data_IF_843408518598
#
_entry.id   IF_843408518598
#
_cell.length_a   1.000
_cell.length_b   1.000
_cell.length_c   1.000
_cell.angle_alpha   90.00
_cell.angle_beta   90.00
_cell.angle_gamma   90.00
#
_symmetry.space_group_name_H-M   'P 1'
#
loop_
_entity.id
_entity.type
_entity.pdbx_description
1 polymer ?
#
# COMPACT_ATOMS: atom_id res chain seq x y z
N UNK A 1 25.12 -0.64 -14.87
CA UNK A 1 23.52 -0.80 -15.78
C UNK A 1 23.28 -0.85 -17.42
N UNK A 2 23.68 -1.31 -18.10
CA UNK A 2 23.82 -0.76 -19.94
C UNK A 2 22.64 -0.67 -20.59
N UNK A 3 22.15 0.82 -20.10
CA UNK A 3 20.86 1.55 -20.93
C UNK A 3 20.64 0.46 -21.95
N UNK A 4 19.63 -0.54 -22.19
CA UNK A 4 19.10 -0.48 -23.69
C UNK A 4 17.70 0.18 -24.19
N UNK A 5 17.52 0.52 -25.63
CA UNK A 5 17.06 1.17 -25.84
C UNK A 5 15.48 2.05 -25.58
N UNK A 6 14.80 0.49 -24.77
CA UNK A 6 13.10 0.81 -24.32
C UNK A 6 13.63 1.94 -23.32
N UNK A 7 14.91 1.62 -22.39
CA UNK A 7 14.58 2.32 -21.03
C UNK A 7 14.95 3.72 -21.06
N UNK A 8 16.08 3.81 -22.75
CA UNK A 8 16.46 5.34 -22.90
C UNK A 8 14.99 6.00 -23.58
N UNK A 9 14.28 5.47 -24.36
CA UNK A 9 13.05 6.10 -24.36
C UNK A 9 12.29 6.61 -23.18
N UNK A 10 11.96 5.40 -22.59
CA UNK A 10 11.48 5.67 -21.17
C UNK A 10 11.51 7.41 -20.73
N UNK A 11 13.32 7.39 -20.17
CA UNK A 11 13.75 8.34 -19.74
C UNK A 11 13.50 9.15 -20.44
N UNK A 12 13.86 9.67 -21.64
CA UNK A 12 13.91 10.74 -22.45
C UNK A 12 12.23 11.12 -22.66
N UNK A 13 10.74 10.29 -22.69
CA UNK A 13 9.36 10.63 -22.46
C UNK A 13 9.13 11.21 -21.01
N UNK A 14 9.59 10.63 -20.44
CA UNK A 14 9.76 11.46 -18.60
C UNK A 14 9.85 12.79 -18.95
N UNK A 15 11.11 13.20 -19.44
CA UNK A 15 10.93 14.32 -19.76
C UNK A 15 9.54 15.22 -20.29
N UNK A 16 8.59 14.68 -20.77
CA UNK A 16 7.81 15.53 -21.52
C UNK A 16 6.79 15.42 -20.27
N UNK A 17 6.69 14.18 -19.28
CA UNK A 17 5.79 14.23 -18.48
C UNK A 17 5.93 15.06 -17.13
N UNK A 18 7.09 15.55 -17.02
CA UNK A 18 7.34 16.74 -16.08
C UNK A 18 6.84 17.76 -16.31
N UNK A 19 6.71 18.13 -17.80
CA UNK A 19 5.72 19.65 -18.55
C UNK A 19 4.32 19.02 -18.11
N UNK A 20 3.73 18.18 -18.65
CA UNK A 20 2.08 17.93 -17.85
C UNK A 20 1.78 17.51 -16.85
N UNK A 21 2.94 17.32 -15.64
CA UNK A 21 2.21 16.51 -14.43
C UNK A 21 1.42 18.04 -13.64
N UNK A 22 2.14 19.30 -13.35
CA UNK A 22 1.24 20.24 -13.03
C UNK A 22 -0.68 20.34 -13.45
N UNK A 23 -0.82 19.84 -14.99
CA UNK A 23 -2.04 19.64 -15.38
C UNK A 23 -2.86 18.36 -14.77
N UNK A 24 -2.04 17.44 -15.19
CA UNK A 24 -2.40 16.15 -14.38
C UNK A 24 -2.54 16.51 -12.82
N UNK A 25 -1.77 16.57 -11.81
CA UNK A 25 -2.28 17.12 -10.94
C UNK A 25 -3.06 17.85 -10.32
N UNK A 26 -3.26 19.06 -11.20
CA UNK A 26 -4.60 19.68 -11.00
C UNK A 26 -5.91 19.23 -11.58
N UNK A 27 -5.91 18.27 -12.20
CA UNK A 27 -6.91 17.49 -12.64
C UNK A 27 -7.68 16.59 -11.78
N UNK A 28 -6.48 15.58 -10.78
CA UNK A 28 -6.37 15.18 -9.92
C UNK A 28 -6.87 15.71 -8.41
N UNK A 29 -6.48 16.75 -8.31
CA UNK A 29 -6.96 17.40 -7.07
C UNK A 29 -8.50 17.81 -7.10
N UNK A 30 -8.79 18.56 -8.58
CA UNK A 30 -10.21 19.04 -8.63
C UNK A 30 -10.87 17.74 -8.72
N UNK A 31 -10.31 16.53 -8.43
CA UNK A 31 -11.23 15.20 -8.80
C UNK A 31 -11.18 14.86 -7.31
N UNK A 32 -10.76 15.08 -6.16
CA UNK A 32 -10.56 14.52 -5.02
C UNK A 32 -9.99 13.55 -5.20
N UNK A 33 -8.77 13.49 -5.61
CA UNK A 33 -7.77 11.77 -5.32
C UNK A 33 -6.30 12.59 -4.74
N UNK A 34 -6.19 14.00 -4.39
CA UNK A 34 -5.11 14.36 -4.63
C UNK A 34 -5.92 15.67 -3.13
N UNK A 35 -4.49 16.03 -2.21
CA UNK A 35 -4.77 17.29 -1.33
C UNK A 35 -3.56 18.43 -2.20
N UNK A 36 -3.70 19.49 -1.36
CA UNK A 36 -3.07 20.42 -1.97
C UNK A 36 -1.46 20.35 -1.55
N UNK A 37 -1.44 19.79 -0.39
CA UNK A 37 -0.08 18.79 0.17
C UNK A 37 0.36 17.51 -0.22
N UNK A 38 -0.13 16.87 -1.16
CA UNK A 38 0.11 16.21 -2.04
C UNK A 38 0.44 16.10 -3.43
N UNK A 39 -0.22 17.39 -3.77
CA UNK A 39 0.40 17.97 -5.01
C UNK A 39 2.07 18.41 -5.51
N UNK A 40 2.30 19.17 -4.14
CA UNK A 40 3.53 19.66 -3.81
C UNK A 40 4.42 18.60 -3.62
N UNK A 41 3.96 17.59 -2.80
CA UNK A 41 5.05 16.64 -2.22
C UNK A 41 5.55 15.71 -3.94
N UNK A 42 4.46 15.79 -4.44
CA UNK A 42 4.43 14.64 -5.85
C UNK A 42 5.29 15.31 -7.09
N UNK A 43 5.63 16.85 -6.94
CA UNK A 43 6.50 17.11 -7.35
C UNK A 43 8.01 17.81 -7.01
N UNK A 44 8.11 17.24 -6.04
CA UNK A 44 9.36 17.12 -5.07
C UNK A 44 9.44 18.09 -4.43
N UNK A 45 8.61 18.97 -3.94
CA UNK A 45 8.03 20.21 -2.85
C UNK A 45 7.71 19.98 -1.69
N UNK A 46 7.81 20.58 -0.68
CA UNK A 46 7.58 20.40 0.69
C UNK A 46 8.45 19.41 1.33
N UNK A 47 9.38 19.09 1.00
CA UNK A 47 10.17 17.62 1.54
C UNK A 47 10.77 17.85 2.54
N UNK A 48 10.03 16.99 3.90
CA UNK A 48 9.88 16.80 5.39
C UNK A 48 11.63 16.75 5.53
N UNK A 49 12.29 17.31 6.78
CA UNK A 49 13.50 17.73 7.02
C UNK A 49 14.17 16.26 7.08
N UNK A 50 15.33 16.02 6.13
CA UNK A 50 16.04 14.65 6.24
C UNK A 50 16.98 14.38 7.33
N UNK A 51 16.62 13.26 8.07
CA UNK A 51 17.10 12.55 9.46
C UNK A 51 18.78 12.52 9.01
N UNK A 52 19.17 12.78 10.54
CA UNK A 52 21.05 12.34 10.28
C UNK A 52 20.97 11.02 10.12
N UNK A 53 22.05 10.33 9.82
CA UNK A 53 22.63 9.28 9.91
C UNK A 53 21.66 8.52 8.73
N UNK A 54 21.63 6.68 8.67
CA UNK A 54 21.59 6.13 7.65
C UNK A 54 20.09 6.20 7.40
N UNK A 55 19.63 6.89 6.28
CA UNK A 55 17.97 6.42 5.42
C UNK A 55 17.87 5.16 4.57
N UNK A 56 17.08 4.45 5.18
CA UNK A 56 16.40 3.70 4.55
C UNK A 56 14.95 4.13 3.42
N UNK A 57 15.06 4.25 2.27
CA UNK A 57 13.83 4.51 1.69
C UNK A 57 13.29 3.31 1.15
N UNK A 58 11.76 3.06 1.81
CA UNK A 58 10.84 1.80 1.47
C UNK A 58 9.67 2.24 0.36
N UNK A 59 8.95 1.92 -0.83
CA UNK A 59 8.45 2.49 -1.75
C UNK A 59 7.21 1.38 -1.28
N UNK A 60 6.02 1.51 -1.48
CA UNK A 60 4.82 0.73 -1.12
C UNK A 60 3.38 1.46 -1.91
N UNK A 61 2.61 0.98 -2.86
CA UNK A 61 1.79 1.53 -3.39
C UNK A 61 0.14 1.60 -2.73
N UNK A 62 -0.13 0.34 -2.40
CA UNK A 62 -1.43 0.07 -1.96
C UNK A 62 -1.45 0.57 -0.64
N UNK A 63 -2.78 0.51 0.52
CA UNK A 63 -3.04 0.77 1.57
C UNK A 63 -1.74 -0.55 2.62
N UNK A 64 -2.92 -2.26 1.88
CA UNK A 64 -2.45 -3.17 2.84
C UNK A 64 -1.16 -3.17 2.38
N UNK A 65 -0.43 -3.29 1.21
CA UNK A 65 1.27 -3.38 1.18
C UNK A 65 1.81 -2.19 2.41
N UNK A 66 1.54 -0.48 1.93
CA UNK A 66 2.18 0.24 3.00
C UNK A 66 2.09 -0.09 4.82
N UNK A 67 0.94 -1.17 4.83
CA UNK A 67 0.83 -1.68 6.15
C UNK A 67 1.32 -2.11 6.69
N UNK A 68 1.85 -3.58 5.40
CA UNK A 68 2.28 -4.58 5.96
C UNK A 68 3.78 -4.75 5.82
N UNK A 69 4.32 -3.50 5.78
CA UNK A 69 6.17 -2.75 5.59
C UNK A 69 6.48 -2.36 7.25
N UNK A 70 5.41 -2.44 7.96
CA UNK A 70 6.01 -1.90 9.54
C UNK A 70 6.48 -3.25 10.45
N UNK A 71 5.72 -4.39 9.97
CA UNK A 71 6.86 -5.43 10.61
C UNK A 71 8.53 -5.48 9.93
N UNK A 72 8.89 -5.35 8.73
CA UNK A 72 9.93 -5.17 8.56
C UNK A 72 10.37 -3.90 8.84
N UNK A 73 9.59 -2.82 8.70
CA UNK A 73 10.76 -1.44 9.45
C UNK A 73 10.73 -1.78 10.83
N UNK A 74 9.88 -2.18 11.96
CA UNK A 74 10.55 -2.72 13.45
C UNK A 74 11.51 -3.75 13.28
N UNK A 75 11.57 -5.01 12.24
CA UNK A 75 12.59 -5.83 12.51
C UNK A 75 13.85 -5.19 11.89
N UNK A 76 13.76 -4.39 11.22
CA UNK A 76 14.97 -3.39 10.56
C UNK A 76 15.78 -2.19 11.42
N UNK A 77 14.45 -1.93 12.59
CA UNK A 77 15.16 -1.05 13.15
C UNK A 77 15.28 -1.52 14.58
N UNK A 78 15.14 -2.76 14.96
CA UNK A 78 15.43 -3.64 15.78
C UNK A 78 16.98 -3.76 14.98
N UNK A 79 17.73 -4.33 14.26
CA UNK A 79 18.92 -4.57 13.14
C UNK A 79 19.66 -3.43 13.70
N UNK A 80 19.28 -2.13 13.18
CA UNK A 80 19.85 -1.10 12.94
C UNK A 80 19.55 0.18 13.97
N UNK A 81 19.58 0.04 14.97
CA UNK A 81 18.95 1.22 15.74
C UNK A 81 19.76 2.40 15.75
N UNK A 82 20.18 3.14 14.55
CA UNK A 82 20.89 4.33 13.75
C UNK A 82 19.76 3.93 12.55
N UNK A 83 19.20 3.84 12.24
CA UNK A 83 18.44 3.47 10.84
C UNK A 83 17.30 4.50 11.26
N UNK A 84 16.84 5.33 10.26
CA UNK A 84 15.81 5.99 9.64
C UNK A 84 14.94 5.74 8.25
N UNK A 85 13.47 5.38 8.52
CA UNK A 85 12.92 4.63 7.31
C UNK A 85 12.20 6.02 6.57
N UNK A 86 12.55 6.08 6.04
CA UNK A 86 11.34 7.04 4.81
C UNK A 86 10.28 6.10 3.68
N UNK A 87 9.44 6.16 3.64
CA UNK A 87 8.08 5.43 3.08
C UNK A 87 7.82 6.27 2.33
N UNK A 88 7.72 5.87 1.52
CA UNK A 88 6.62 6.51 0.18
C UNK A 88 5.65 5.60 -0.37
N UNK A 89 4.03 6.71 -0.66
CA UNK A 89 3.37 5.97 -1.48
C UNK A 89 2.43 6.65 -2.43
N UNK A 90 1.94 6.57 -3.18
CA UNK A 90 0.87 7.20 -4.17
C UNK A 90 -0.64 7.41 -3.86
N UNK A 91 -1.21 6.66 -2.63
CA UNK A 91 -2.77 7.23 -2.60
C UNK A 91 -2.47 7.62 -1.32
N UNK A 92 -3.97 8.87 -1.21
CA UNK A 92 -4.26 9.80 -0.12
C UNK A 92 -4.48 9.12 1.22
N UNK A 93 -5.32 7.68 0.84
CA UNK A 93 -5.92 6.37 1.16
C UNK A 93 -5.06 6.09 2.55
N UNK A 94 -3.53 5.59 1.79
CA UNK A 94 -2.41 4.67 2.01
C UNK A 94 -1.47 5.78 3.34
N UNK A 95 -1.40 7.20 2.63
CA UNK A 95 -0.93 8.22 3.47
C UNK A 95 -1.96 8.09 4.64
N UNK A 96 -2.70 8.49 5.11
CA UNK A 96 -3.34 8.70 6.22
C UNK A 96 -3.70 7.86 7.17
N UNK A 97 -3.59 6.69 6.67
CA UNK A 97 -3.45 5.40 7.62
C UNK A 97 -2.16 5.08 8.30
N UNK A 98 -1.49 5.27 7.10
CA UNK A 98 0.21 4.82 7.46
C UNK A 98 0.63 6.06 8.66
N UNK A 99 0.49 7.16 8.40
CA UNK A 99 0.35 8.14 8.87
C UNK A 99 0.65 8.04 10.76
N UNK A 100 -1.21 7.85 11.10
CA UNK A 100 -1.84 6.82 12.30
C UNK A 100 -0.92 5.49 12.57
N UNK A 101 -0.03 4.91 11.85
CA UNK A 101 0.56 3.99 12.17
C UNK A 101 1.76 4.04 11.71
N UNK A 102 2.48 4.91 11.98
CA UNK A 102 4.17 5.39 11.69
C UNK A 102 5.05 4.75 12.76
N UNK A 103 5.88 3.65 12.17
CA UNK A 103 6.83 2.71 12.91
C UNK A 103 7.86 3.94 13.77
N UNK A 104 8.65 3.60 14.73
CA UNK A 104 8.98 4.73 15.25
C UNK A 104 10.46 5.28 14.46
N UNK A 105 10.89 6.52 14.27
CA UNK A 105 11.93 6.93 13.25
C UNK A 105 11.46 6.78 11.62
N UNK A 106 10.25 6.87 11.49
CA UNK A 106 9.82 6.81 10.50
C UNK A 106 9.24 7.86 9.86
N UNK A 107 9.37 8.12 8.73
CA UNK A 107 8.23 9.69 7.72
C UNK A 107 7.49 9.16 6.70
N UNK A 108 6.76 9.70 6.47
CA UNK A 108 6.17 9.17 5.12
C UNK A 108 6.02 10.32 4.26
N UNK A 109 6.17 10.26 2.77
CA UNK A 109 5.69 11.53 2.24
C UNK A 109 5.05 10.45 0.90
N UNK A 110 4.57 11.25 0.14
CA UNK A 110 3.99 11.42 -1.91
C UNK A 110 5.25 10.70 -2.74
N UNK A 111 4.97 9.50 -3.29
CA UNK A 111 6.23 9.45 -4.07
C UNK A 111 6.65 10.55 -5.26
N UNK A 112 7.31 11.35 -5.78
CA UNK A 112 6.95 11.79 -6.52
C UNK A 112 6.92 11.49 -8.20
N UNK A 113 6.37 12.27 -9.10
CA UNK A 113 6.29 12.17 -10.35
C UNK A 113 7.61 11.35 -10.72
N UNK A 114 7.59 10.35 -11.21
CA UNK A 114 9.45 9.78 -12.33
C UNK A 114 9.17 10.56 -13.58
N UNK A 115 9.89 11.80 -13.07
CA UNK A 115 10.10 13.04 -13.65
C UNK A 115 11.36 13.40 -13.37
N UNK A 116 12.35 13.74 -14.22
CA UNK A 116 13.69 14.16 -14.10
C UNK A 116 13.66 15.31 -13.30
N UNK A 117 12.96 16.24 -13.41
CA UNK A 117 13.09 17.33 -12.12
C UNK A 117 12.88 17.18 -10.81
N UNK A 118 11.83 16.14 -10.38
CA UNK A 118 11.37 15.70 -9.45
C UNK A 118 11.76 14.92 -8.83
N UNK A 119 12.33 13.88 -9.48
CA UNK A 119 12.81 12.71 -9.02
C UNK A 119 14.42 13.41 -8.49
N UNK A 120 14.89 14.45 -9.27
CA UNK A 120 16.17 14.59 -8.73
C UNK A 120 16.16 15.45 -7.99
N UNK A 121 14.81 16.48 -7.09
CA UNK A 121 15.09 16.67 -5.65
C UNK A 121 14.93 15.54 -4.93
N UNK A 122 14.05 15.01 -5.09
CA UNK A 122 13.97 13.80 -4.46
C UNK A 122 15.28 13.36 -3.65
N UNK A 123 15.66 12.31 -4.88
CA UNK A 123 16.96 11.75 -4.31
C UNK A 123 18.23 12.87 -4.07
N UNK A 124 18.35 14.03 -4.05
CA UNK A 124 18.91 14.69 -3.51
C UNK A 124 19.24 15.30 -2.13
N UNK A 125 17.91 15.52 -2.04
CA UNK A 125 17.58 16.11 -0.53
C UNK A 125 17.40 14.93 0.31
N UNK A 126 16.93 13.54 0.32
CA UNK A 126 16.71 12.08 0.62
C UNK A 126 18.14 11.69 0.94
N UNK A 127 18.75 11.71 -0.31
CA UNK A 127 19.97 10.68 -0.65
C UNK A 127 19.95 9.30 0.88
N UNK A 128 19.12 8.85 0.10
CA UNK A 128 19.14 7.24 0.90
C UNK A 128 19.92 6.16 0.64
N UNK A 129 20.43 5.33 1.79
CA UNK A 129 21.38 4.39 1.68
C UNK A 129 21.03 3.25 0.81
N UNK A 130 19.91 2.81 1.09
CA UNK A 130 19.42 1.98 0.59
C UNK A 130 17.50 2.23 0.54
N UNK A 131 17.51 1.91 -1.30
CA UNK A 131 15.95 1.88 -1.76
C UNK A 131 15.03 0.27 -1.57
N UNK A 132 14.22 0.07 -1.16
CA UNK A 132 13.48 -1.39 -1.23
C UNK A 132 12.06 -0.46 -1.73
N UNK A 133 11.73 -1.44 -3.00
CA UNK A 133 10.44 -1.93 -4.09
C UNK A 133 9.50 -2.69 -2.81
N UNK A 134 8.71 -2.87 -2.28
CA UNK A 134 7.63 -3.65 -2.15
C UNK A 134 6.48 -4.20 -3.61
N UNK A 135 6.51 -5.46 -3.26
CA UNK A 135 5.56 -6.01 -4.15
C UNK A 135 5.98 -5.59 -6.08
N UNK A 136 5.39 -4.82 -6.93
CA UNK A 136 5.51 -4.71 -8.37
C UNK A 136 5.70 -3.63 -8.43
N UNK A 137 6.01 -2.65 -7.26
CA UNK A 137 5.94 -1.17 -8.07
C UNK A 137 7.51 -0.30 -8.33
N UNK A 138 8.02 -0.80 -9.59
CA UNK A 138 8.98 -0.07 -10.07
C UNK A 138 8.84 0.66 -11.12
N UNK A 139 9.89 1.82 -10.52
CA UNK A 139 9.47 3.18 -11.27
C UNK A 139 10.86 3.61 -12.68
N UNK A 140 11.12 3.78 -13.34
CA UNK A 140 12.41 3.29 -14.03
C UNK A 140 13.07 4.43 -13.99
N UNK A 141 12.62 5.62 -14.08
CA UNK A 141 13.34 6.76 -13.86
C UNK A 141 14.10 6.45 -12.55
N UNK A 142 13.01 6.66 -11.17
CA UNK A 142 14.13 6.40 -9.71
C UNK A 142 15.11 5.10 -9.93
N UNK A 143 14.72 4.00 -10.27
CA UNK A 143 15.42 2.73 -10.55
C UNK A 143 16.65 3.22 -11.18
N UNK A 144 16.86 4.23 -12.40
CA UNK A 144 18.12 4.40 -13.03
C UNK A 144 18.19 5.65 -12.74
N UNK A 145 18.32 6.50 -11.36
CA UNK A 145 18.30 7.24 -11.00
C UNK A 145 19.69 6.79 -9.55
N UNK A 146 18.88 5.86 -9.23
CA UNK A 146 19.41 5.38 -7.76
C UNK A 146 20.61 4.58 -7.89
N UNK A 147 20.71 3.74 -9.22
CA UNK A 147 21.68 2.83 -9.82
C UNK A 147 22.72 3.92 -9.95
N UNK A 148 22.78 5.02 -10.75
CA UNK A 148 23.63 5.98 -11.21
C UNK A 148 24.51 6.64 -9.98
N UNK A 149 23.14 6.98 -8.77
CA UNK A 149 23.80 7.01 -7.25
C UNK A 149 24.68 6.02 -6.72
N UNK A 150 24.88 4.99 -7.89
CA UNK A 150 25.73 3.77 -6.56
C UNK A 150 24.52 3.09 -5.00
N UNK A 151 23.13 3.99 -5.36
CA UNK A 151 22.58 3.16 -4.47
C UNK A 151 21.91 2.23 -4.52
N UNK A 152 22.00 1.12 -3.25
CA UNK A 152 21.76 -0.64 -3.69
C UNK A 152 19.90 -0.12 -3.52
N UNK A 153 19.58 -1.25 -3.93
CA UNK A 153 18.42 -1.35 -4.14
C UNK A 153 17.92 -2.90 -4.07
N UNK A 154 16.10 -3.15 -3.60
CA UNK A 154 16.39 -4.67 -3.32
C UNK A 154 14.18 -4.68 -3.88
N UNK A 155 14.00 -5.80 -4.63
CA UNK A 155 12.58 -5.90 -4.37
C UNK A 155 12.32 -7.16 -3.80
N UNK A 156 11.56 -6.64 -2.97
CA UNK A 156 10.74 -7.54 -1.44
C UNK A 156 9.11 -8.01 -1.95
N UNK A 157 8.86 -8.81 -1.71
CA UNK A 157 7.69 -9.75 -1.67
C UNK A 157 6.93 -9.04 -2.69
N UNK A 158 8.00 -9.55 -3.98
CA UNK A 158 7.33 -9.01 -5.48
C UNK A 158 5.90 -10.60 -5.44
N UNK A 159 4.77 -10.01 -6.83
CA UNK A 159 3.85 -10.88 -6.86
C UNK A 159 3.48 -10.59 -8.34
N UNK A 160 3.87 -11.43 -9.09
CA UNK A 160 3.07 -11.71 -10.57
C UNK A 160 2.10 -12.59 -10.80
N UNK A 161 1.03 -11.56 -11.44
CA UNK A 161 0.21 -12.82 -11.90
C UNK A 161 0.34 -12.70 -13.25
N UNK A 162 0.21 -13.87 -14.00
CA UNK A 162 0.45 -14.28 -15.59
C UNK A 162 -0.35 -13.06 -16.36
N UNK A 163 -0.98 -11.97 -16.04
CA UNK A 163 -1.71 -11.06 -17.35
C UNK A 163 -0.35 -10.04 -16.88
N UNK A 164 0.09 -9.85 -15.35
CA UNK A 164 1.20 -8.97 -15.77
C UNK A 164 2.52 -9.11 -16.07
N UNK A 165 2.67 -10.50 -16.37
CA UNK A 165 4.03 -11.04 -16.75
C UNK A 165 3.88 -10.78 -18.16
N UNK A 166 2.50 -11.24 -18.75
CA UNK A 166 2.32 -10.87 -20.38
C UNK A 166 3.21 -9.42 -20.48
N UNK A 167 2.50 -8.69 -20.12
CA UNK A 167 2.63 -7.25 -20.32
C UNK A 167 4.08 -6.96 -19.95
N UNK A 168 4.71 -7.39 -19.18
CA UNK A 168 6.22 -7.01 -18.78
C UNK A 168 6.92 -7.80 -20.05
N UNK A 169 6.72 -8.71 -20.41
CA UNK A 169 7.41 -9.45 -21.40
C UNK A 169 7.56 -8.85 -22.84
N UNK A 170 6.48 -8.42 -23.01
CA UNK A 170 6.78 -7.17 -23.81
C UNK A 170 7.65 -6.03 -24.02
N UNK A 171 7.80 -5.93 -22.88
CA UNK A 171 9.01 -4.52 -22.61
C UNK A 171 10.29 -5.07 -21.77
N UNK A 172 10.36 -6.57 -21.72
CA UNK A 172 11.49 -7.32 -21.28
C UNK A 172 12.80 -7.06 -21.28
N UNK A 173 13.15 -5.93 -22.23
CA UNK A 173 14.42 -5.02 -22.10
C UNK A 173 14.53 -4.15 -20.95
N UNK A 174 13.15 -3.49 -20.84
CA UNK A 174 13.19 -2.63 -19.76
C UNK A 174 13.09 -2.49 -18.83
N UNK A 175 12.21 -4.19 -18.21
CA UNK A 175 12.29 -5.09 -16.75
C UNK A 175 13.43 -5.07 -16.83
N UNK A 176 13.95 -6.11 -17.54
CA UNK A 176 15.43 -7.14 -17.55
C UNK A 176 16.56 -5.96 -16.93
N UNK A 177 17.08 -4.32 -17.57
CA UNK A 177 17.12 -3.32 -16.95
C UNK A 177 16.54 -2.52 -15.61
N UNK A 178 15.59 -3.07 -15.30
CA UNK A 178 15.36 -2.56 -13.72
C UNK A 178 16.00 -3.86 -12.84
N UNK A 179 15.16 -5.04 -12.78
CA UNK A 179 16.03 -6.24 -12.18
C UNK A 179 17.34 -6.42 -11.86
N UNK A 180 17.82 -5.95 -12.94
CA UNK A 180 19.56 -5.98 -13.14
C UNK A 180 20.07 -4.83 -12.34
N UNK A 181 19.08 -4.24 -11.38
CA UNK A 181 19.54 -2.80 -11.08
C UNK A 181 19.67 -3.00 -9.26
N UNK A 182 18.71 -4.47 -9.32
CA UNK A 182 18.66 -4.90 -8.14
C UNK A 182 19.48 -5.99 -6.86
N UNK A 183 19.86 -5.54 -6.02
CA UNK A 183 20.82 -6.26 -5.20
C UNK A 183 20.25 -7.50 -4.76
N UNK A 184 19.00 -7.63 -4.44
CA UNK A 184 18.36 -8.42 -3.90
C UNK A 184 16.92 -8.17 -4.74
N UNK A 185 16.10 -9.61 -4.94
CA UNK A 185 15.01 -10.00 -5.16
C UNK A 185 14.31 -10.85 -4.56
N UNK A 186 13.10 -10.62 -3.80
CA UNK A 186 11.90 -11.99 -3.03
C UNK A 186 10.79 -11.83 -3.70
N UNK A 187 10.02 -12.73 -4.15
CA UNK A 187 8.85 -13.35 -4.30
C UNK A 187 7.83 -13.81 -3.38
N UNK A 188 6.59 -13.36 -3.19
CA UNK A 188 5.69 -14.30 -2.84
C UNK A 188 5.25 -15.52 -3.29
N UNK A 189 5.63 -15.94 -4.01
CA UNK A 189 5.52 -17.15 -4.39
C UNK A 189 6.21 -17.96 -5.41
N UNK A 190 6.71 -19.20 -6.41
CA UNK A 190 7.75 -19.97 -7.10
C UNK A 190 6.98 -18.94 -8.17
N UNK A 191 6.13 -19.49 -8.57
CA UNK A 191 5.51 -18.53 -10.18
C UNK A 191 5.78 -17.68 -10.42
N UNK A 192 5.84 -16.66 -9.06
CA UNK A 192 6.81 -15.31 -9.08
C UNK A 192 7.88 -15.26 -9.72
N UNK A 193 8.45 -16.26 -8.68
CA UNK A 193 10.12 -15.96 -8.76
C UNK A 193 10.64 -16.49 -10.30
N UNK A 194 9.85 -17.48 -10.79
CA UNK A 194 10.46 -17.88 -12.10
C UNK A 194 9.77 -16.87 -13.38
N UNK A 195 9.00 -16.00 -12.89
CA UNK A 195 8.59 -14.97 -13.80
C UNK A 195 9.59 -13.71 -14.07
N UNK A 196 9.84 -13.16 -12.88
CA UNK A 196 11.14 -12.61 -12.58
C UNK A 196 12.03 -12.77 -12.91
N UNK A 197 12.54 -13.75 -12.83
CA UNK A 197 13.69 -14.31 -13.56
C UNK A 197 13.78 -14.85 -15.27
N UNK A 198 12.26 -15.22 -16.06
CA UNK A 198 12.54 -14.72 -17.00
C UNK A 198 12.04 -13.14 -17.70
N UNK A 199 12.18 -12.30 -16.63
CA UNK A 199 12.13 -11.13 -17.16
C UNK A 199 14.09 -10.25 -16.88
N UNK A 200 14.35 -11.00 -16.45
CA UNK A 200 15.73 -10.97 -16.14
C UNK A 200 16.29 -10.05 -14.72
N UNK A 201 15.79 -10.57 -14.06
CA UNK A 201 16.02 -10.97 -12.55
C UNK A 201 17.32 -11.75 -12.15
N UNK A 202 18.19 -10.98 -11.83
CA UNK A 202 19.82 -12.00 -11.91
C UNK A 202 19.92 -12.33 -10.44
N UNK A 203 20.79 -13.52 -10.24
CA UNK A 203 20.66 -13.95 -9.30
C UNK A 203 19.24 -14.75 -8.57
N UNK A 204 19.53 -15.79 -7.50
CA UNK A 204 18.48 -16.69 -7.14
C UNK A 204 17.44 -15.73 -6.81
N UNK A 205 16.22 -15.51 -7.38
CA UNK A 205 15.09 -15.07 -6.55
C UNK A 205 14.03 -15.86 -5.20
N UNK A 206 14.69 -15.37 -4.36
CA UNK A 206 14.14 -16.33 -2.95
C UNK A 206 12.76 -15.88 -3.14
N UNK A 207 11.96 -17.53 -2.68
CA UNK A 207 10.84 -17.23 -2.34
C UNK A 207 10.13 -16.94 -0.91
N UNK A 208 10.00 -15.80 -0.05
CA UNK A 208 9.93 -15.60 0.84
C UNK A 208 8.11 -15.20 1.70
N UNK A 209 7.63 -15.48 1.11
CA UNK A 209 5.73 -15.21 1.03
C UNK A 209 5.42 -13.76 1.01
N UNK A 210 4.16 -13.36 1.63
CA UNK A 210 3.91 -12.07 1.86
C UNK A 210 4.08 -11.49 2.99
N UNK A 211 4.73 -10.47 3.03
CA UNK A 211 4.32 -9.58 4.17
C UNK A 211 3.41 -9.57 4.84
N UNK A 212 2.14 -9.35 4.64
CA UNK A 212 0.92 -9.18 5.39
C UNK A 212 0.96 -10.00 6.77
N UNK A 213 1.05 -11.12 6.64
CA UNK A 213 1.57 -11.91 7.90
C UNK A 213 1.61 -11.58 9.04
N UNK A 214 3.23 -10.91 8.54
CA UNK A 214 3.91 -10.29 9.62
C UNK A 214 3.51 -8.27 9.96
N UNK A 215 2.49 -8.28 9.47
CA UNK A 215 2.01 -6.80 9.70
C UNK A 215 1.60 -6.94 10.82
N UNK A 216 2.29 -5.96 12.61
CA UNK A 216 1.72 -6.04 13.83
C UNK A 216 -0.11 -5.39 14.01
N UNK A 217 -0.33 -5.32 14.90
CA UNK A 217 -1.80 -4.79 15.25
C UNK A 217 -1.57 -3.14 14.60
N UNK A 218 -3.45 -2.79 13.85
CA UNK A 218 -3.03 -1.30 14.03
C UNK A 218 -2.40 -0.62 15.37
N UNK A 219 -2.59 0.46 15.53
CA UNK A 219 -2.96 1.62 16.45
C UNK A 219 -4.44 1.98 16.39
N UNK A 220 -5.40 1.48 17.79
CA UNK A 220 -6.26 1.73 18.12
C UNK A 220 -6.31 2.80 19.54
N UNK A 221 -7.15 3.19 19.45
CA UNK A 221 -7.27 4.70 20.81
C UNK A 221 -7.94 3.37 21.66
N UNK A 222 -7.47 3.56 22.94
CA UNK A 222 -7.53 2.74 24.54
C UNK A 222 -8.89 2.60 24.18
N UNK A 223 -9.39 4.10 24.99
CA UNK A 223 -11.03 4.36 25.30
C UNK A 223 -12.13 3.55 24.35
N UNK A 224 -11.83 3.88 22.92
CA UNK A 224 -12.82 3.63 22.03
C UNK A 224 -12.29 1.62 21.54
N UNK A 225 -11.32 1.32 21.70
CA UNK A 225 -11.39 -0.18 22.34
C UNK A 225 -11.88 -0.79 23.48
N UNK A 226 -11.89 -0.20 24.62
CA UNK A 226 -12.91 -0.62 25.52
C UNK A 226 -14.06 -0.26 25.44
N UNK A 227 -14.54 0.93 25.06
CA UNK A 227 -15.72 0.80 24.59
C UNK A 227 -16.65 -0.12 23.63
N UNK A 228 -15.54 -0.76 22.63
CA UNK A 228 -16.03 -1.77 21.78
C UNK A 228 -15.86 -2.84 22.27
N UNK A 229 -15.26 -3.37 23.33
CA UNK A 229 -15.29 -4.66 23.73
C UNK A 229 -15.93 -4.70 24.89
N UNK A 230 -16.56 -3.31 26.14
CA UNK A 230 -17.88 -3.67 26.68
C UNK A 230 -19.48 -3.33 25.31
N UNK A 231 -19.00 -2.90 24.17
CA UNK A 231 -20.50 -3.01 23.67
C UNK A 231 -20.63 -4.05 23.08
N UNK A 232 -19.31 -5.37 23.26
CA UNK A 232 -19.16 -6.47 22.60
C UNK A 232 -19.79 -7.74 23.59
N UNK A 233 -19.04 -7.33 24.89
CA UNK A 233 -19.29 -8.29 25.74
C UNK A 233 -18.99 -9.71 25.85
N UNK A 234 -19.55 -10.92 26.46
CA UNK A 234 -19.10 -12.19 26.02
C UNK A 234 -19.81 -13.13 25.26
N UNK A 235 -20.26 -12.39 24.17
CA UNK A 235 -21.13 -12.64 22.35
C UNK A 235 -19.81 -13.26 21.72
N UNK A 236 -20.67 -14.47 21.24
CA UNK A 236 -19.39 -14.66 20.18
C UNK A 236 -19.39 -13.72 18.55
N UNK A 237 -18.59 -13.27 18.35
CA UNK A 237 -18.16 -12.49 17.11
C UNK A 237 -17.58 -12.87 16.15
N UNK A 238 -17.93 -12.67 14.81
CA UNK A 238 -17.52 -13.26 13.28
C UNK A 238 -17.95 -11.71 12.97
N UNK A 239 -16.41 -11.88 11.84
CA UNK A 239 -16.36 -10.78 11.05
C UNK A 239 -16.44 -10.71 9.40
N UNK A 240 -17.08 -9.75 8.42
CA UNK A 240 -16.53 -9.87 7.07
C UNK A 240 -16.26 -9.18 6.74
N UNK A 241 -14.70 -8.75 6.34
CA UNK A 241 -13.87 -7.48 6.54
C UNK A 241 -12.95 -7.83 5.03
N UNK A 242 -12.41 -6.99 3.76
CA UNK A 242 -13.81 -5.99 3.79
C UNK A 242 -14.80 -7.06 2.99
N UNK A 243 -15.91 -6.44 3.42
CA UNK A 243 -17.33 -6.87 2.62
C UNK A 243 -17.87 -5.90 1.62
N UNK A 244 -17.44 -6.39 0.40
CA UNK A 244 -18.40 -6.10 -1.08
C UNK A 244 -19.66 -6.50 -0.63
N UNK A 245 -21.05 -5.57 -1.68
CA UNK A 245 -22.44 -5.70 -1.28
C UNK A 245 -22.80 -6.96 -1.43
N UNK A 246 -21.84 -7.90 -2.04
CA UNK A 246 -22.49 -9.31 -2.10
C UNK A 246 -22.03 -10.56 -0.73
N UNK A 247 -20.78 -9.63 -0.50
CA UNK A 247 -20.49 -10.27 0.78
C UNK A 247 -21.47 -9.86 2.31
N UNK A 248 -21.97 -8.80 2.21
CA UNK A 248 -22.55 -8.80 2.94
C UNK A 248 -24.24 -9.40 2.74
N UNK A 249 -24.99 -9.61 1.97
CA UNK A 249 -25.92 -10.51 2.00
C UNK A 249 -25.71 -11.64 2.26
N UNK A 250 -24.72 -12.42 1.71
CA UNK A 250 -23.98 -13.88 2.24
C UNK A 250 -24.39 -13.61 3.51
N UNK A 251 -23.39 -13.09 4.54
CA UNK A 251 -22.67 -12.62 5.55
C UNK A 251 -24.40 -12.67 6.77
N UNK A 252 -25.04 -11.20 6.07
CA UNK A 252 -26.33 -11.73 6.82
C UNK A 252 -27.26 -12.76 6.98
N UNK A 253 -27.69 -14.03 6.02
CA UNK A 253 -28.48 -14.99 5.90
C UNK A 253 -27.32 -15.87 6.65
N UNK A 254 -26.23 -15.75 6.21
CA UNK A 254 -25.56 -16.82 7.53
C UNK A 254 -25.43 -16.48 8.90
N UNK A 255 -25.99 -15.33 9.45
CA UNK A 255 -25.89 -14.51 10.73
C UNK A 255 -27.34 -15.16 11.52
N UNK A 256 -28.35 -14.99 10.26
CA UNK A 256 -29.49 -15.24 10.69
C UNK A 256 -29.79 -16.93 11.50
N UNK A 257 -29.57 -17.86 9.94
CA UNK A 257 -28.87 -19.42 10.65
C UNK A 257 -28.62 -19.45 11.89
N UNK A 258 -27.12 -18.78 11.81
CA UNK A 258 -26.26 -19.11 12.92
C UNK A 258 -27.17 -18.93 14.81
N UNK A 259 -27.79 -17.33 14.47
CA UNK A 259 -29.13 -17.09 15.38
C UNK A 259 -30.09 -17.71 16.12
N UNK A 260 -30.25 -19.06 14.66
CA UNK A 260 -31.10 -20.09 15.28
C UNK A 260 -30.75 -21.06 16.67
N UNK A 261 -29.48 -21.41 16.91
CA UNK A 261 -28.28 -21.83 17.33
C UNK A 261 -28.00 -20.92 18.60
N UNK A 262 -27.36 -19.30 18.40
CA UNK A 262 -26.28 -18.37 19.20
C UNK A 262 -27.39 -17.27 19.10
N UNK A 263 -28.41 -17.33 19.45
CA UNK A 263 -29.13 -16.13 20.06
C UNK A 263 -28.65 -14.46 19.99
N UNK A 264 -27.19 -14.57 20.79
CA UNK A 264 -26.90 -13.72 20.78
C UNK A 264 -25.43 -13.14 19.98
N UNK A 265 -25.16 -14.07 19.18
CA UNK A 265 -24.13 -13.93 18.12
C UNK A 265 -24.13 -12.39 17.48
N UNK A 266 -23.27 -11.94 17.42
CA UNK A 266 -22.67 -10.93 16.76
C UNK A 266 -21.60 -10.65 15.52
N UNK A 267 -22.44 -10.41 14.27
CA UNK A 267 -21.84 -10.01 13.34
C UNK A 267 -21.47 -8.64 12.98
N UNK A 268 -19.89 -8.60 12.56
CA UNK A 268 -19.31 -6.66 12.34
C UNK A 268 -18.89 -7.15 10.64
N UNK A 269 -19.58 -5.71 10.28
CA UNK A 269 -19.45 -5.83 8.86
C UNK A 269 -18.38 -4.64 8.38
N UNK A 270 -17.31 -4.98 7.45
CA UNK A 270 -16.38 -3.98 7.47
C UNK A 270 -16.47 -3.74 5.69
N UNK A 271 -17.54 -2.95 5.52
CA UNK A 271 -17.84 -2.79 3.99
C UNK A 271 -16.78 -2.24 3.22
N UNK A 272 -16.57 -2.73 2.44
CA UNK A 272 -15.29 -2.47 1.37
C UNK A 272 -15.38 -0.69 0.73
N UNK A 273 -16.46 -0.17 0.77
CA UNK A 273 -16.85 1.19 0.63
C UNK A 273 -18.06 1.85 1.39
N UNK A 274 -17.59 1.99 2.58
CA UNK A 274 -18.39 2.70 3.71
C UNK A 274 -19.08 4.32 3.30
N UNK A 275 -19.41 4.43 2.49
CA UNK A 275 -19.82 5.60 1.54
C UNK A 275 -21.23 5.07 1.42
N UNK A 276 -21.35 3.51 0.39
CA UNK A 276 -22.31 3.35 0.29
C UNK A 276 -22.97 1.64 1.01
N UNK A 277 -22.55 2.01 2.64
CA UNK A 277 -23.27 1.12 3.50
C UNK A 277 -24.22 1.72 3.78
N UNK A 278 -25.56 0.75 3.43
CA UNK A 278 -26.76 1.51 3.91
C UNK A 278 -27.67 0.18 4.85
N UNK A 279 -28.31 0.46 5.68
CA UNK A 279 -29.42 0.02 7.03
C UNK A 279 -28.95 0.51 7.99
N UNK A 280 -30.17 0.12 8.80
CA UNK A 280 -30.47 0.59 10.61
C UNK A 280 -29.66 0.33 11.60
N UNK A 281 -28.33 -0.65 11.09
CA UNK A 281 -27.38 -1.20 11.92
C UNK A 281 -26.51 0.03 12.63
N UNK A 282 -26.19 0.21 13.98
CA UNK A 282 -25.07 0.81 14.87
C UNK A 282 -23.97 0.79 13.70
N UNK A 283 -23.05 2.25 13.20
CA UNK A 283 -22.60 2.52 12.71
C UNK A 283 -21.26 2.93 13.50
N UNK A 284 -19.74 2.50 13.49
CA UNK A 284 -19.03 2.50 14.45
C UNK A 284 -18.08 4.06 13.90
N UNK A 285 -18.73 4.25 12.46
CA UNK A 285 -18.12 5.48 11.73
C UNK A 285 -18.92 6.59 12.08
N UNK A 286 -20.03 6.68 13.21
CA UNK A 286 -20.77 7.62 13.11
C UNK A 286 -20.56 7.55 15.14
N UNK A 287 -19.74 6.80 15.75
CA UNK A 287 -19.61 7.20 16.69
C UNK A 287 -20.62 5.60 17.85
N UNK A 288 -21.04 5.08 17.26
CA UNK A 288 -21.82 4.12 17.53
C UNK A 288 -20.98 2.94 18.10
N UNK A 289 -22.01 2.01 18.96
CA UNK A 289 -21.37 0.99 19.63
C UNK A 289 -22.68 -0.22 19.21
N UNK A 290 -21.97 -1.38 19.42
CA UNK A 290 -23.15 -2.54 19.28
C UNK A 290 -23.95 -2.73 20.44
N UNK A 291 -25.25 -2.58 20.03
CA UNK A 291 -26.13 -2.89 21.35
C UNK A 291 -26.64 -3.91 21.67
N UNK A 292 -27.70 -4.12 21.82
CA UNK A 292 -28.77 -4.76 22.03
C UNK A 292 -29.35 -5.98 21.12
N UNK A 293 -29.24 -7.24 20.82
CA UNK A 293 -29.39 -8.02 19.96
C UNK A 293 -30.51 -7.43 18.99
N UNK A 294 -30.55 -6.98 18.08
CA UNK A 294 -31.71 -6.37 17.11
C UNK A 294 -32.45 -7.52 16.13
N UNK A 295 -33.93 -8.14 16.97
CA UNK A 295 -34.17 -9.36 16.75
C UNK A 295 -34.72 -9.34 15.08
N UNK A 296 -35.52 -8.17 14.51
CA UNK A 296 -36.08 -8.51 13.34
C UNK A 296 -36.66 -6.92 12.74
N UNK A 297 -37.04 -6.86 11.39
CA UNK A 297 -37.17 -5.38 10.77
C UNK A 297 -36.69 -4.58 10.39
N UNK A 298 -35.84 -5.05 9.26
CA UNK A 298 -34.92 -4.17 8.44
C UNK A 298 -34.92 -4.30 7.68
N UNK A 299 -35.61 -4.27 6.04
CA UNK A 299 -34.83 -4.48 4.80
C UNK A 299 -33.49 -4.28 4.24
N UNK A 300 -32.68 -4.45 3.88
CA UNK A 300 -31.73 -4.51 3.05
C UNK A 300 -32.28 -3.64 1.55
N UNK A 301 -32.02 -2.37 1.79
CA UNK A 301 -32.20 -1.49 0.51
C UNK A 301 -31.79 -2.57 -0.48
N UNK A 302 -32.55 -3.18 -1.40
CA UNK A 302 -32.37 -3.67 -2.75
C UNK A 302 -32.10 -3.02 -3.14
N UNK A 303 -30.99 -1.96 -3.68
CA UNK A 303 -30.65 -1.11 -4.90
C UNK A 303 -30.37 -1.80 -5.66
N UNK A 304 -31.30 -1.67 -6.41
CA UNK A 304 -31.72 -2.30 -8.27
C UNK A 304 -30.66 -2.33 -8.71
N UNK A 305 -30.36 -4.42 -8.84
CA UNK A 305 -29.93 -4.64 -10.17
C UNK A 305 -30.39 -4.54 -11.39
N UNK A 306 -30.24 -3.51 -11.96
CA UNK A 306 -30.03 -2.87 -13.52
C UNK A 306 -29.35 -2.26 -14.12
#
# INVERSE_FOLDING_TARGET
MTRGWPLRLYLLASYGLALLAPLILRKRLARGKETAGSVRAKRGLDLPPRPRGRLIWIHAVGLGEVMSLRGLIDFMAADDPKAHFLVTSSTKASAAVFARNLPPRTTHHFLPIDAPPYRGRFLDHFQPNLCVWAEQDLWPGFVSDLAKRRIPQAVIAARMNAASFRKHQKARGLYANLYQAMALITAQDQRTADHLQMLGGTGEVAVTGSLKPSAPALHCEAAELTAVRQGIGDRFVWAVAPAHPADQTVAVEAHERLCAHQPDALLIIAPRFPDRAQGAYPRRSKGKCPGQPIRHGFAIPTANLA
#
